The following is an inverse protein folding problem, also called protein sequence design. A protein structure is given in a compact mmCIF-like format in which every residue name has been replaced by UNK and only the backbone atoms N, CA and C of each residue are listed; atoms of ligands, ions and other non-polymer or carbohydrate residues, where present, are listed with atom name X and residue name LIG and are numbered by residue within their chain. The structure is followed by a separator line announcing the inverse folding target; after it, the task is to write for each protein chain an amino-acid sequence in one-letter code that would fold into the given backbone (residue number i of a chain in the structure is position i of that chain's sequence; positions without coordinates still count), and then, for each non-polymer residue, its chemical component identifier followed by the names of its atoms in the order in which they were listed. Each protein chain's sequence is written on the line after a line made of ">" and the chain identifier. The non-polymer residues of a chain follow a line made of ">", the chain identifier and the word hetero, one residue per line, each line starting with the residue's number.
data_IF_443895208563
#
_entry.id   IF_443895208563
#
_cell.length_a   1.000
_cell.length_b   1.000
_cell.length_c   1.000
_cell.angle_alpha   90.00
_cell.angle_beta   90.00
_cell.angle_gamma   90.00
#
_symmetry.space_group_name_H-M   'P 1'
#
loop_
_entity.id
_entity.type
_entity.pdbx_description
1 polymer ?
#
# COMPACT_ATOMS: atom_id res chain seq x y z
N UNK A 1 -23.68 -1.17 -2.70
CA UNK A 1 -22.57 -0.93 -2.23
C UNK A 1 -22.80 -0.17 -1.01
N UNK A 2 -22.64 -0.91 0.47
CA UNK A 2 -22.10 0.65 1.15
C UNK A 2 -21.18 0.69 1.38
N UNK A 3 -20.39 1.53 0.95
CA UNK A 3 -18.81 2.06 1.97
C UNK A 3 -19.09 2.00 3.19
N UNK A 4 -19.11 0.79 4.45
CA UNK A 4 -19.26 1.10 5.68
C UNK A 4 -18.12 1.90 6.16
N UNK A 5 -18.12 2.63 7.07
CA UNK A 5 -17.64 3.57 7.94
C UNK A 5 -16.54 2.74 8.77
N UNK A 6 -16.14 1.74 8.56
CA UNK A 6 -15.13 0.99 9.23
C UNK A 6 -13.72 1.25 8.64
N UNK A 7 -13.12 1.49 9.86
CA UNK A 7 -11.31 1.28 9.01
C UNK A 7 -10.95 0.07 8.29
N UNK A 8 -10.75 0.03 6.96
CA UNK A 8 -9.75 -1.14 6.56
C UNK A 8 -8.54 -1.11 7.07
N UNK A 9 -8.00 -1.83 7.00
CA UNK A 9 -6.63 -3.08 7.41
C UNK A 9 -5.61 -2.41 6.11
N UNK A 10 -5.22 -1.35 6.26
CA UNK A 10 -4.16 -0.76 5.08
C UNK A 10 -2.90 -1.76 4.79
N UNK A 11 -2.63 -2.66 5.69
CA UNK A 11 -1.40 -3.53 5.45
C UNK A 11 -2.57 -4.86 5.06
N UNK A 12 -3.47 -5.27 5.10
CA UNK A 12 -4.38 -6.75 4.08
C UNK A 12 -4.66 -5.51 2.64
N UNK A 13 -5.04 -4.19 3.15
CA UNK A 13 -5.17 -3.83 1.69
C UNK A 13 -3.66 -4.09 0.70
N UNK A 14 -2.90 -3.93 1.02
CA UNK A 14 -1.51 -3.49 0.54
C UNK A 14 -0.93 -5.22 -0.05
N UNK A 15 -1.24 -5.83 1.10
CA UNK A 15 -0.97 -7.32 0.79
C UNK A 15 -1.52 -7.95 -0.53
N UNK A 16 -2.99 -7.63 -0.21
CA UNK A 16 -3.60 -7.71 -1.59
C UNK A 16 -3.81 -7.58 -2.55
N UNK A 17 -3.27 -6.27 -2.73
CA UNK A 17 -2.80 -5.31 -3.88
C UNK A 17 -1.55 -5.68 -4.57
N UNK A 18 -0.74 -6.10 -4.03
CA UNK A 18 0.57 -6.74 -4.48
C UNK A 18 0.24 -8.32 -4.90
N UNK A 19 -0.48 -9.03 -4.37
CA UNK A 19 -0.88 -10.35 -4.88
C UNK A 19 -2.20 -10.15 -5.77
N UNK A 20 -2.72 -8.74 -6.20
CA UNK A 20 -3.96 -9.12 -7.40
C UNK A 20 -3.39 -9.09 -8.88
N UNK A 21 -4.23 -9.72 -9.69
CA UNK A 21 -4.20 -9.24 -11.30
C UNK A 21 -3.69 -7.39 -11.30
N UNK A 22 -2.88 -7.01 -12.02
CA UNK A 22 -2.72 -5.73 -12.23
C UNK A 22 -2.85 -5.38 -13.49
N UNK A 23 -3.48 -4.43 -13.99
CA UNK A 23 -3.10 -4.05 -15.11
C UNK A 23 -1.79 -2.93 -15.62
N UNK A 24 -1.98 -2.12 -14.48
CA UNK A 24 -0.37 -1.22 -14.80
C UNK A 24 -0.27 -0.52 -12.71
N UNK A 25 0.94 -0.24 -12.64
CA UNK A 25 1.56 -0.14 -11.69
C UNK A 25 2.75 1.18 -11.71
N UNK A 26 2.00 2.47 -10.70
CA UNK A 26 2.91 3.15 -11.16
C UNK A 26 3.36 3.63 -9.51
N UNK A 27 4.88 3.94 -9.56
CA UNK A 27 5.23 4.66 -8.42
C UNK A 27 5.64 6.08 -8.73
N UNK A 28 5.18 6.63 -7.85
CA UNK A 28 5.79 8.57 -7.96
C UNK A 28 6.28 8.74 -6.43
N UNK A 29 6.20 10.31 -6.21
CA UNK A 29 6.48 11.08 -5.19
C UNK A 29 7.89 9.97 -4.07
N UNK A 30 8.72 9.47 -4.70
CA UNK A 30 9.67 8.81 -3.76
C UNK A 30 10.95 9.48 -3.16
N UNK A 31 10.47 9.70 -1.68
CA UNK A 31 11.51 10.75 -0.66
C UNK A 31 12.22 9.45 0.14
N UNK A 32 13.40 9.78 0.52
CA UNK A 32 14.32 9.34 1.19
C UNK A 32 14.99 10.35 1.92
N UNK A 33 14.76 10.37 3.41
CA UNK A 33 14.91 11.04 4.56
C UNK A 33 15.52 10.33 5.34
N UNK A 34 17.29 10.82 5.31
CA UNK A 34 18.10 10.22 6.25
C UNK A 34 17.87 11.43 7.97
N UNK A 35 18.32 10.59 8.59
CA UNK A 35 17.78 10.92 10.01
C UNK A 35 19.40 11.18 10.74
N UNK A 36 20.69 10.95 9.90
CA UNK A 36 22.17 11.87 10.27
C UNK A 36 22.37 12.17 9.19
N UNK A 37 23.64 12.34 8.95
CA UNK A 37 24.61 13.05 7.80
C UNK A 37 25.81 12.08 7.44
N UNK A 38 25.76 10.98 7.97
CA UNK A 38 26.47 9.94 7.20
C UNK A 38 25.96 8.44 7.23
N UNK A 39 26.28 7.99 5.91
CA UNK A 39 25.63 6.67 5.80
C UNK A 39 26.85 5.84 6.16
N UNK A 40 25.87 4.84 7.50
CA UNK A 40 26.90 3.52 7.50
C UNK A 40 25.88 2.66 8.21
N UNK A 41 26.24 1.39 8.90
CA UNK A 41 25.52 0.58 8.63
C UNK A 41 24.32 0.23 9.90
N UNK A 42 24.74 1.72 10.98
CA UNK A 42 23.81 1.89 12.11
C UNK A 42 22.89 3.16 11.61
N UNK A 43 22.88 3.45 10.56
CA UNK A 43 22.38 4.75 9.96
C UNK A 43 20.74 4.54 9.57
N UNK A 44 19.94 5.35 10.35
CA UNK A 44 18.31 4.98 9.54
C UNK A 44 18.00 6.03 8.67
N UNK A 45 17.23 5.40 7.43
CA UNK A 45 17.04 6.33 6.58
C UNK A 45 15.10 6.24 6.33
N UNK A 46 14.13 6.76 6.34
CA UNK A 46 12.60 6.72 5.74
C UNK A 46 13.13 6.99 4.73
N UNK A 47 11.96 5.89 4.20
CA UNK A 47 11.85 5.99 2.29
C UNK A 47 10.24 5.81 2.42
N UNK A 48 9.73 7.30 1.83
CA UNK A 48 7.94 7.42 1.41
C UNK A 48 8.22 7.16 0.38
N UNK A 49 7.15 6.46 -0.42
CA UNK A 49 6.79 6.33 -1.79
C UNK A 49 5.14 6.31 -2.08
N UNK A 50 4.77 6.91 -3.19
CA UNK A 50 3.32 6.43 -3.51
C UNK A 50 3.47 5.85 -4.68
N UNK A 51 2.32 4.48 -4.20
CA UNK A 51 2.77 3.26 -5.04
C UNK A 51 1.00 3.18 -5.43
N UNK A 52 0.19 3.83 -7.02
CA UNK A 52 -0.66 3.15 -7.30
C UNK A 52 -0.28 2.06 -7.74
N UNK A 53 -1.95 1.22 -7.74
CA UNK A 53 -2.63 -0.33 -8.90
C UNK A 53 -3.21 0.44 -9.87
N UNK A 54 -3.28 0.34 -11.05
CA UNK A 54 -4.58 -0.20 -11.63
C UNK A 54 -4.86 -1.64 -11.96
N UNK A 55 -6.00 -2.07 -11.04
CA UNK A 55 -6.54 -3.10 -11.55
C UNK A 55 -7.92 -3.49 -11.58
N UNK A 56 -8.29 -4.61 -12.44
CA UNK A 56 -9.90 -4.59 -12.47
C UNK A 56 -11.00 -4.60 -11.00
N UNK A 57 -12.32 -4.03 -11.53
CA UNK A 57 -13.02 -3.64 -10.83
C UNK A 57 -13.48 -4.79 -9.88
N UNK A 58 -13.52 -6.04 -10.59
CA UNK A 58 -13.86 -7.18 -9.52
C UNK A 58 -12.70 -7.53 -8.49
N UNK A 59 -11.80 -7.33 -9.28
CA UNK A 59 -10.47 -7.59 -8.35
C UNK A 59 -10.23 -6.79 -6.85
N UNK A 60 -10.74 -5.58 -7.40
CA UNK A 60 -10.68 -4.21 -6.32
C UNK A 60 -11.52 -4.50 -5.21
N UNK A 61 -12.57 -5.15 -5.60
CA UNK A 61 -14.18 -5.34 -4.69
C UNK A 61 -13.57 -6.82 -3.83
N UNK A 62 -12.50 -7.66 -4.41
CA UNK A 62 -12.13 -8.68 -3.48
C UNK A 62 -11.18 -8.31 -2.48
N UNK A 63 -10.34 -7.46 -3.11
CA UNK A 63 -9.15 -7.00 -1.77
C UNK A 63 -9.78 -5.76 -0.93
N UNK A 64 -10.77 -5.04 -1.29
CA UNK A 64 -11.62 -4.35 -0.59
C UNK A 64 -12.27 -5.47 0.91
N UNK A 65 -13.04 -6.83 0.26
CA UNK A 65 -13.70 -7.95 0.92
C UNK A 65 -12.86 -8.38 1.48
N UNK A 66 -11.22 -8.78 1.50
CA UNK A 66 -10.30 -9.19 2.21
C UNK A 66 -9.74 -8.31 3.34
N UNK A 67 -9.86 -7.22 3.64
CA UNK A 67 -9.32 -6.03 4.05
C UNK A 67 -10.42 -5.53 4.93
N UNK A 68 -11.69 -6.33 5.17
CA UNK A 68 -12.83 -6.00 6.07
C UNK A 68 -11.92 -6.56 7.36
N UNK A 69 -12.35 -5.95 8.56
CA UNK A 69 -12.68 -5.84 10.15
C UNK A 69 -13.43 -7.31 9.86
N UNK A 70 -12.62 -8.23 10.09
CA UNK A 70 -13.03 -10.01 10.83
C UNK A 70 -13.61 -9.65 12.25
N UNK A 71 -15.17 -9.08 12.63
CA UNK A 71 -15.40 -9.32 13.84
C UNK A 71 -15.02 -10.51 14.88
#
# INVERSE_FOLDING_TARGET
>A
MALTNLPYDDEAILTATESATVLGREVRDVQVDFAGTSVSGDSVARVTATITWTVPADEAVRILDAALPRG
#
